data_IF_783235989479
#
_entry.id   IF_783235989479
#
_cell.length_a   1.000
_cell.length_b   1.000
_cell.length_c   1.000
_cell.angle_alpha   90.00
_cell.angle_beta   90.00
_cell.angle_gamma   90.00
#
_symmetry.space_group_name_H-M   'P 1'
#
loop_
_entity.id
_entity.type
_entity.pdbx_description
1 polymer ?
#
# COMPACT_ATOMS: atom_id res chain seq x y z
N UNK A 1 -5.85 1.80 1.22
CA UNK A 1 -5.25 0.92 2.95
C UNK A 1 -6.18 0.78 3.10
N UNK A 2 -6.53 -0.28 3.46
CA UNK A 2 -8.22 -1.52 3.98
C UNK A 2 -7.39 -1.73 5.76
N UNK A 3 -8.01 -1.36 6.18
CA UNK A 3 -7.87 -1.13 7.69
C UNK A 3 -8.54 -2.12 8.67
N UNK A 4 -7.97 -3.08 9.99
CA UNK A 4 -8.92 -3.95 10.65
C UNK A 4 -9.73 -3.13 11.35
N UNK A 5 -10.79 -3.81 12.00
CA UNK A 5 -11.73 -3.15 13.23
C UNK A 5 -11.50 -2.30 14.20
N UNK A 6 -9.77 -2.90 14.80
CA UNK A 6 -9.36 -2.25 15.46
C UNK A 6 -8.76 -0.89 14.74
N UNK A 7 -8.51 -0.97 13.93
CA UNK A 7 -8.15 0.29 13.24
C UNK A 7 -9.18 1.59 13.03
N UNK A 8 -10.22 0.59 12.50
CA UNK A 8 -10.96 1.37 12.18
C UNK A 8 -11.58 2.35 13.40
N UNK A 9 -11.87 1.56 14.76
CA UNK A 9 -12.00 1.81 15.85
C UNK A 9 -11.71 3.63 16.63
N UNK A 10 -9.76 2.97 16.26
CA UNK A 10 -9.34 4.58 16.50
C UNK A 10 -9.06 5.34 15.34
N UNK A 11 -9.64 5.52 14.23
CA UNK A 11 -9.90 6.24 13.47
C UNK A 11 -11.53 6.84 13.52
N UNK A 12 -12.18 6.20 14.31
CA UNK A 12 -13.72 6.60 14.77
C UNK A 12 -13.24 7.47 15.89
N UNK A 13 -12.65 7.25 17.20
CA UNK A 13 -11.96 7.97 17.96
C UNK A 13 -11.54 9.37 17.90
N UNK A 14 -10.67 9.43 16.22
CA UNK A 14 -10.15 10.79 16.23
C UNK A 14 -11.14 11.18 15.28
N UNK A 15 -12.02 10.91 15.02
CA UNK A 15 -13.19 11.68 14.02
C UNK A 15 -13.48 13.03 15.67
N UNK A 16 -13.17 14.14 15.31
CA UNK A 16 -13.85 15.25 16.39
C UNK A 16 -15.33 15.20 15.56
N UNK A 17 -15.88 14.59 16.39
CA UNK A 17 -17.82 14.76 16.09
C UNK A 17 -18.54 14.49 16.99
N UNK A 18 -19.80 14.69 16.48
CA UNK A 18 -20.92 14.55 17.31
C UNK A 18 -21.02 13.01 18.26
N UNK A 19 -21.15 12.97 19.31
CA UNK A 19 -20.90 11.52 20.58
C UNK A 19 -21.86 10.71 19.92
N UNK A 20 -22.84 10.87 19.30
CA UNK A 20 -24.21 10.10 18.85
C UNK A 20 -23.78 9.59 17.32
N UNK A 21 -23.09 10.15 16.42
CA UNK A 21 -21.98 9.34 15.11
C UNK A 21 -21.38 8.31 16.11
N UNK A 22 -20.17 8.98 16.86
CA UNK A 22 -19.35 7.27 16.67
C UNK A 22 -20.19 6.30 17.76
N UNK A 23 -21.33 6.82 18.98
CA UNK A 23 -21.35 5.30 19.01
C UNK A 23 -22.19 4.56 18.06
N UNK A 24 -22.98 5.18 17.08
CA UNK A 24 -23.43 4.10 16.42
C UNK A 24 -22.40 3.47 15.69
N UNK A 25 -21.69 4.31 15.12
CA UNK A 25 -20.25 3.49 14.11
C UNK A 25 -19.54 2.41 15.04
N UNK A 26 -19.23 2.79 16.61
CA UNK A 26 -18.48 1.63 17.34
C UNK A 26 -19.59 0.26 17.68
N UNK A 27 -20.74 0.66 17.84
CA UNK A 27 -21.72 -0.86 17.63
C UNK A 27 -21.70 -1.30 16.37
N UNK A 28 -21.46 -0.74 15.12
CA UNK A 28 -21.65 -1.76 14.34
C UNK A 28 -20.20 -2.29 14.20
N UNK A 29 -18.39 -1.87 14.44
CA UNK A 29 -17.50 -2.45 14.21
C UNK A 29 -17.70 -3.35 15.42
N UNK A 30 -18.38 -3.45 16.67
CA UNK A 30 -18.50 -4.10 17.62
C UNK A 30 -18.81 -5.58 17.63
N UNK A 31 -20.23 -5.78 16.39
CA UNK A 31 -20.65 -6.78 15.97
C UNK A 31 -19.82 -7.11 15.09
N UNK A 32 -18.51 -6.90 14.47
CA UNK A 32 -17.81 -6.90 13.48
C UNK A 32 -16.36 -7.85 13.40
N UNK A 33 -16.93 -9.32 14.16
CA UNK A 33 -16.09 -9.86 14.25
C UNK A 33 -15.65 -10.78 13.30
N UNK A 34 -14.14 -11.12 13.82
CA UNK A 34 -13.58 -11.99 12.47
C UNK A 34 -12.69 -11.12 11.63
N UNK A 35 -12.38 -11.37 10.11
CA UNK A 35 -11.12 -10.47 9.23
C UNK A 35 -12.05 -9.52 8.42
N UNK A 36 -13.10 -8.82 9.05
CA UNK A 36 -13.36 -7.02 8.41
C UNK A 36 -12.43 -6.66 8.56
N UNK A 37 -12.42 -6.28 6.91
CA UNK A 37 -11.41 -4.92 6.38
C UNK A 37 -12.41 -3.96 5.86
N UNK A 38 -12.18 -2.95 6.58
CA UNK A 38 -12.41 -1.62 5.87
C UNK A 38 -12.02 -0.23 5.87
N UNK A 39 -12.94 0.93 5.31
CA UNK A 39 -12.28 2.33 5.73
C UNK A 39 -13.08 3.01 6.06
N UNK A 40 -13.04 3.74 6.93
CA UNK A 40 -14.14 5.26 7.15
C UNK A 40 -13.39 6.79 6.60
N UNK A 41 -14.14 6.81 5.99
CA UNK A 41 -14.43 8.36 5.76
C UNK A 41 -15.16 9.47 6.44
N UNK A 42 -14.80 10.62 6.12
CA UNK A 42 -15.59 11.57 6.89
C UNK A 42 -15.44 12.56 5.75
N UNK A 43 -17.18 12.86 5.25
CA UNK A 43 -17.35 14.12 4.46
C UNK A 43 -17.51 15.48 5.57
N UNK A 44 -16.67 16.59 5.21
CA UNK A 44 -16.83 17.81 5.95
C UNK A 44 -18.22 18.27 6.00
N UNK A 45 -18.84 17.39 5.75
CA UNK A 45 -20.67 17.86 6.05
C UNK A 45 -21.22 17.57 6.62
N UNK A 46 -20.75 16.58 7.74
CA UNK A 46 -20.79 16.23 9.02
C UNK A 46 -21.38 14.50 9.14
N UNK A 47 -21.48 13.80 7.67
CA UNK A 47 -21.24 12.50 7.69
C UNK A 47 -20.37 11.83 7.52
N UNK A 48 -20.29 10.56 8.50
CA UNK A 48 -19.22 9.43 7.87
C UNK A 48 -19.83 8.14 7.39
N UNK A 49 -18.80 8.27 6.67
CA UNK A 49 -19.12 6.87 5.55
C UNK A 49 -18.28 5.65 6.48
N UNK A 50 -18.78 4.45 6.53
CA UNK A 50 -17.79 3.46 7.19
C UNK A 50 -18.54 2.43 6.00
N UNK A 51 -17.24 1.90 5.33
CA UNK A 51 -17.19 1.05 4.18
C UNK A 51 -16.44 -0.26 4.81
N UNK A 52 -16.81 -1.58 4.87
CA UNK A 52 -16.34 -2.85 5.43
C UNK A 52 -16.78 -3.90 4.78
N UNK A 53 -15.51 -4.64 4.21
CA UNK A 53 -15.71 -6.06 3.95
C UNK A 53 -15.12 -7.37 4.45
N UNK A 54 -16.03 -8.50 4.62
CA UNK A 54 -15.36 -9.90 4.40
C UNK A 54 -15.24 -11.09 4.08
N UNK A 55 -14.32 -11.61 4.04
CA UNK A 55 -14.01 -12.44 2.84
C UNK A 55 -14.18 -12.32 1.25
N UNK A 56 -14.31 -10.96 1.10
CA UNK A 56 -14.65 -10.65 0.00
C UNK A 56 -16.27 -10.78 -0.40
N UNK A 57 -17.06 -11.19 0.35
CA UNK A 57 -18.22 -12.23 -0.21
C UNK A 57 -19.63 -11.46 0.72
N UNK A 58 -19.19 -10.92 1.53
CA UNK A 58 -20.08 -9.76 2.22
C UNK A 58 -19.64 -8.42 2.38
N UNK A 59 -20.19 -7.50 1.95
CA UNK A 59 -19.92 -6.13 2.16
C UNK A 59 -20.64 -4.99 3.03
N UNK A 60 -20.64 -4.06 4.05
CA UNK A 60 -21.13 -3.28 4.40
C UNK A 60 -21.03 -2.14 3.96
N UNK A 61 -22.02 -0.87 3.34
CA UNK A 61 -22.03 0.40 3.68
C UNK A 61 -22.06 1.52 4.69
N UNK A 62 -22.23 1.68 5.31
CA UNK A 62 -23.27 2.36 6.29
C UNK A 62 -22.47 4.00 6.22
N UNK A 63 -23.67 5.24 6.06
CA UNK A 63 -23.31 6.39 6.29
C UNK A 63 -24.17 6.61 7.52
N UNK A 64 -23.57 7.57 8.30
CA UNK A 64 -23.95 8.02 10.06
C UNK A 64 -24.20 9.43 9.61
N UNK A 65 -25.11 9.55 10.49
CA UNK A 65 -24.87 11.81 10.22
C UNK A 65 -24.50 12.09 12.00
N UNK A 66 -24.35 13.17 11.51
CA UNK A 66 -23.27 13.79 13.28
C UNK A 66 -24.12 13.74 14.25
N UNK A 67 -25.64 13.82 13.85
CA UNK A 67 -26.40 13.45 14.77
C UNK A 67 -26.63 11.79 15.60
N UNK A 68 -26.02 10.85 15.12
CA UNK A 68 -25.99 9.30 15.30
C UNK A 68 -27.23 8.71 14.74
N UNK A 69 -27.18 8.91 13.05
CA UNK A 69 -28.62 8.39 12.12
C UNK A 69 -27.73 7.87 11.37
N UNK A 70 -28.44 6.90 10.89
CA UNK A 70 -27.96 6.12 9.99
C UNK A 70 -29.02 6.91 9.03
N UNK A 71 -28.60 6.90 7.54
CA UNK A 71 -29.24 8.16 6.67
C UNK A 71 -29.62 7.06 5.53
N UNK A 72 -28.38 5.93 4.89
CA UNK A 72 -28.17 4.80 4.06
C UNK A 72 -27.43 4.14 4.66
N UNK A 73 -27.83 2.75 4.34
CA UNK A 73 -27.37 1.44 4.59
C UNK A 73 -27.04 0.35 3.31
N UNK A 74 -26.06 -0.09 2.97
CA UNK A 74 -25.88 -1.07 2.20
C UNK A 74 -25.30 -2.29 2.52
N UNK A 75 -26.50 -3.50 2.52
CA UNK A 75 -25.85 -4.96 2.96
C UNK A 75 -25.38 -5.46 1.60
N UNK A 76 -24.58 -6.40 1.65
CA UNK A 76 -24.33 -7.10 0.60
C UNK A 76 -24.12 -8.38 1.29
N UNK A 77 -24.76 -9.33 1.21
CA UNK A 77 -24.19 -11.06 1.05
C UNK A 77 -23.97 -11.81 -0.37
N UNK A 78 -23.57 -12.78 -0.71
CA UNK A 78 -23.11 -13.91 -1.47
C UNK A 78 -24.78 -13.86 -2.57
N UNK A 79 -26.08 -13.82 -1.85
CA UNK A 79 -27.02 -14.31 -2.74
C UNK A 79 -27.62 -12.93 -2.84
N UNK A 80 -27.90 -11.91 -1.99
CA UNK A 80 -29.01 -11.11 -1.71
C UNK A 80 -28.39 -9.28 -1.37
N UNK A 81 -28.82 -8.19 -1.81
CA UNK A 81 -28.23 -6.76 -1.66
C UNK A 81 -29.41 -6.31 -1.15
N UNK A 82 -28.88 -6.09 -0.04
CA UNK A 82 -30.39 -4.81 0.76
C UNK A 82 -29.77 -3.90 0.92
N UNK A 83 -30.70 -2.35 1.10
CA UNK A 83 -30.69 -1.28 0.74
C UNK A 83 -31.75 -0.44 1.94
N UNK A 84 -31.08 -0.24 3.04
CA UNK A 84 -31.77 0.90 3.83
C UNK A 84 -31.63 2.31 3.28
N UNK A 85 -32.61 2.78 3.54
CA UNK A 85 -32.82 4.16 2.92
C UNK A 85 -34.08 5.21 3.53
N UNK A 86 -33.69 6.02 3.88
CA UNK A 86 -34.91 6.78 4.13
C UNK A 86 -35.87 7.70 3.01
N UNK A 87 -34.48 7.10 1.93
CA UNK A 87 -35.37 7.76 0.65
C UNK A 87 -36.06 6.55 -0.37
N UNK A 88 -37.00 6.59 -0.50
CA UNK A 88 -38.02 5.26 -0.79
C UNK A 88 -37.67 4.88 -2.54
N UNK A 89 -37.14 5.51 -3.12
CA UNK A 89 -36.70 5.09 -4.46
C UNK A 89 -34.88 4.40 -4.34
N UNK A 90 -34.46 4.41 -3.14
CA UNK A 90 -33.23 3.98 -2.85
C UNK A 90 -33.13 2.45 -2.27
N UNK A 91 -34.53 2.19 -1.85
CA UNK A 91 -34.49 0.77 -0.83
C UNK A 91 -34.44 -0.60 -1.94
N UNK A 92 -33.70 -2.07 -1.53
CA UNK A 92 -33.70 -2.46 -2.00
C UNK A 92 -33.78 -3.63 -2.05
N UNK A 93 -34.10 -4.82 -1.86
CA UNK A 93 -33.86 -6.33 -1.54
C UNK A 93 -34.68 -6.17 -0.49
N UNK A 94 -36.16 -6.00 -0.42
CA UNK A 94 -37.40 -5.92 0.42
C UNK A 94 -38.43 -6.43 -0.04
N UNK A 95 -39.21 -7.78 0.39
CA UNK A 95 -40.44 -7.76 -0.01
C UNK A 95 -41.75 -8.19 1.33
N UNK A 96 -42.54 -8.14 1.07
CA UNK A 96 -43.68 -8.03 1.64
C UNK A 96 -43.60 -9.15 3.02
N UNK A 97 -42.85 -10.36 2.96
CA UNK A 97 -42.31 -11.11 3.53
C UNK A 97 -41.39 -11.25 4.38
N UNK A 98 -41.04 -10.26 4.05
CA UNK A 98 -39.54 -9.56 4.63
C UNK A 98 -39.68 -7.93 4.81
N UNK A 99 -40.53 -7.61 5.47
CA UNK A 99 -40.52 -5.66 5.25
C UNK A 99 -39.07 -5.12 5.64
N UNK A 100 -39.07 -4.17 5.41
CA UNK A 100 -37.52 -3.50 5.57
C UNK A 100 -37.77 -2.61 7.14
N UNK A 101 -36.98 -2.92 8.15
CA UNK A 101 -37.53 -2.42 9.69
C UNK A 101 -37.31 -0.60 9.33
N UNK A 102 -38.07 -0.35 9.97
CA UNK A 102 -38.44 0.49 10.52
C UNK A 102 -37.43 1.78 11.43
N UNK A 103 -37.41 3.00 11.74
CA UNK A 103 -36.12 3.40 12.19
C UNK A 103 -37.05 4.12 13.71
N UNK A 104 -36.52 3.80 14.81
CA UNK A 104 -35.03 3.56 15.02
C UNK A 104 -34.32 1.56 14.72
N UNK A 105 -34.96 0.97 14.68
CA UNK A 105 -34.47 -0.42 14.64
C UNK A 105 -33.43 -0.83 13.56
N UNK A 106 -33.16 0.04 12.50
CA UNK A 106 -32.51 -0.14 11.41
C UNK A 106 -30.99 -0.29 12.28
N UNK A 107 -30.16 0.34 13.19
CA UNK A 107 -29.29 -0.33 13.94
C UNK A 107 -28.84 -1.26 14.82
N UNK A 108 -30.15 -2.27 15.13
CA UNK A 108 -30.29 -3.51 15.82
C UNK A 108 -30.30 -4.09 14.45
N UNK A 109 -30.89 -3.71 13.57
CA UNK A 109 -30.35 -4.13 12.44
C UNK A 109 -29.37 -4.60 11.55
N UNK A 110 -29.04 -4.11 11.22
CA UNK A 110 -27.37 -3.64 10.98
C UNK A 110 -26.30 -4.57 11.87
N UNK A 111 -26.67 -4.28 12.85
CA UNK A 111 -25.24 -5.00 14.03
C UNK A 111 -25.22 -6.63 13.90
N UNK A 112 -27.07 -6.69 13.59
CA UNK A 112 -27.55 -7.79 13.76
C UNK A 112 -27.12 -8.53 12.78
N UNK A 113 -27.16 -8.12 11.66
CA UNK A 113 -26.86 -9.14 10.30
C UNK A 113 -25.12 -8.47 10.42
N UNK A 114 -24.25 -7.99 10.79
CA UNK A 114 -22.60 -7.97 10.50
C UNK A 114 -22.93 -9.08 11.37
N UNK A 115 -23.10 -9.22 12.84
CA UNK A 115 -22.69 -10.01 13.88
C UNK A 115 -23.25 -12.05 13.05
N UNK A 116 -24.04 -12.22 12.43
CA UNK A 116 -24.89 -13.35 11.73
C UNK A 116 -23.52 -13.58 10.64
N UNK A 117 -23.07 -12.13 9.55
CA UNK A 117 -22.31 -12.41 8.20
C UNK A 117 -20.99 -13.02 9.06
N UNK A 118 -20.54 -12.26 10.57
CA UNK A 118 -19.02 -12.61 11.00
C UNK A 118 -19.33 -14.03 11.70
N UNK A 119 -20.35 -14.55 11.87
CA UNK A 119 -20.59 -16.44 11.90
C UNK A 119 -20.63 -17.03 11.38
N UNK A 120 -21.04 -16.56 9.90
CA UNK A 120 -20.71 -17.35 8.55
C UNK A 120 -18.98 -18.13 8.76
N UNK A 121 -18.13 -16.93 8.95
CA UNK A 121 -16.69 -17.09 8.71
C UNK A 121 -16.33 -17.54 9.18
N UNK A 122 -15.58 -19.01 9.45
CA UNK A 122 -15.00 -19.44 10.60
C UNK A 122 -13.19 -19.01 10.71
N UNK A 123 -13.40 -18.45 12.12
CA UNK A 123 -12.49 -17.64 12.82
C UNK A 123 -11.27 -18.20 12.76
N UNK A 124 -11.33 -19.51 12.55
CA UNK A 124 -10.25 -20.66 12.51
C UNK A 124 -9.44 -20.73 11.13
N UNK A 125 -10.18 -21.02 10.55
CA UNK A 125 -9.64 -20.99 9.22
C UNK A 125 -8.90 -19.61 8.60
N UNK A 126 -9.61 -18.46 8.72
CA UNK A 126 -9.20 -17.05 8.96
C UNK A 126 -7.73 -17.19 9.79
N UNK A 127 -7.42 -17.17 10.91
CA UNK A 127 -6.45 -17.02 11.63
C UNK A 127 -5.26 -18.29 10.63
N UNK A 128 -6.21 -19.41 10.59
CA UNK A 128 -4.93 -19.95 9.90
C UNK A 128 -4.23 -19.50 8.84
N UNK A 129 -4.85 -19.21 7.38
CA UNK A 129 -4.69 -18.27 6.68
C UNK A 129 -3.73 -16.67 6.74
N UNK A 130 -4.19 -16.42 7.52
CA UNK A 130 -3.21 -15.24 8.19
C UNK A 130 -1.89 -15.36 8.94
N UNK A 131 -1.71 -16.83 9.55
CA UNK A 131 -0.62 -17.49 9.83
C UNK A 131 0.44 -17.51 8.63
N UNK A 132 -0.67 -18.75 8.00
CA UNK A 132 0.12 -18.88 6.45
C UNK A 132 0.88 -17.78 5.84
N UNK A 133 0.19 -16.71 5.71
CA UNK A 133 0.29 -15.34 4.74
C UNK A 133 1.92 -14.98 5.60
N UNK A 134 1.78 -14.71 6.99
CA UNK A 134 2.77 -14.37 7.89
C UNK A 134 4.06 -15.41 7.55
N UNK A 135 3.93 -16.28 7.79
CA UNK A 135 4.79 -17.30 7.32
C UNK A 135 5.67 -17.48 6.16
N UNK A 136 4.62 -16.91 5.12
CA UNK A 136 5.25 -16.35 3.65
C UNK A 136 5.90 -15.04 3.70
N UNK A 137 5.37 -14.53 4.44
CA UNK A 137 6.11 -12.78 4.24
C UNK A 137 7.09 -13.53 5.28
N UNK A 138 7.66 -14.07 6.15
CA UNK A 138 8.91 -14.22 6.93
C UNK A 138 10.12 -14.96 6.00
N UNK A 139 9.69 -15.92 5.21
CA UNK A 139 10.39 -16.61 4.33
C UNK A 139 10.50 -15.93 3.27
N UNK A 140 10.03 -14.90 2.27
CA UNK A 140 10.80 -13.90 2.14
C UNK A 140 11.46 -12.92 2.28
N UNK A 141 11.27 -12.54 3.39
CA UNK A 141 12.44 -11.62 4.31
C UNK A 141 13.64 -12.41 4.87
N UNK A 142 13.33 -13.83 4.80
CA UNK A 142 15.03 -14.40 4.87
C UNK A 142 15.93 -14.89 3.90
N UNK A 143 15.39 -14.81 2.79
CA UNK A 143 15.71 -15.12 1.29
C UNK A 143 16.46 -13.29 1.10
N UNK A 144 15.65 -12.64 1.54
CA UNK A 144 16.11 -11.39 1.33
C UNK A 144 17.65 -10.73 1.99
N UNK A 145 17.55 -11.20 3.42
CA UNK A 145 18.50 -11.52 3.90
C UNK A 145 19.88 -12.67 4.07
N UNK A 146 19.46 -13.38 3.31
CA UNK A 146 20.54 -14.43 3.16
C UNK A 146 21.40 -13.54 1.56
N UNK A 147 20.29 -12.98 0.57
CA UNK A 147 21.10 -12.36 -0.69
C UNK A 147 21.65 -11.42 -0.08
N UNK A 148 21.23 -10.71 0.69
CA UNK A 148 22.08 -9.26 1.17
C UNK A 148 23.54 -9.57 1.59
N UNK A 149 23.28 -11.04 2.65
CA UNK A 149 24.83 -11.76 3.26
C UNK A 149 25.57 -11.91 2.11
N UNK A 150 25.19 -13.00 1.25
CA UNK A 150 25.79 -12.74 -0.31
C UNK A 150 26.59 -11.56 -0.82
N UNK A 151 26.25 -10.77 -1.13
CA UNK A 151 26.06 -9.77 -1.66
C UNK A 151 27.43 -9.40 -1.11
N UNK A 152 27.55 -8.88 0.53
CA UNK A 152 28.36 -8.44 1.65
C UNK A 152 29.45 -9.22 1.63
N UNK A 153 29.51 -10.28 1.61
CA UNK A 153 30.87 -11.31 1.01
C UNK A 153 31.54 -11.33 0.27
N UNK A 154 30.86 -11.33 -1.59
CA UNK A 154 31.04 -10.67 -2.41
C UNK A 154 31.85 -9.39 -2.18
N UNK A 155 31.50 -8.22 -1.81
CA UNK A 155 32.06 -6.91 -1.62
C UNK A 155 33.30 -7.57 -0.40
N UNK A 156 33.70 -7.88 0.68
CA UNK A 156 34.15 -8.51 1.48
C UNK A 156 35.68 -9.06 0.49
N UNK A 157 35.35 -10.15 -0.62
CA UNK A 157 36.52 -10.37 -0.73
C UNK A 157 36.58 -9.81 -2.17
N UNK A 158 36.15 -8.84 -2.74
CA UNK A 158 36.40 -7.81 -3.70
C UNK A 158 37.52 -6.74 -2.62
N UNK A 159 37.47 -5.99 -1.76
CA UNK A 159 37.77 -5.44 -0.92
C UNK A 159 39.35 -5.94 -0.71
N UNK A 160 39.07 -6.99 -0.19
CA UNK A 160 40.56 -7.97 0.22
C UNK A 160 41.89 -8.16 -1.16
N UNK A 161 40.71 -8.44 -2.18
CA UNK A 161 41.38 -8.23 -3.72
C UNK A 161 42.13 -6.95 -3.35
N UNK A 162 41.39 -6.26 -3.67
CA UNK A 162 41.93 -4.37 -4.05
C UNK A 162 43.00 -4.22 -2.88
N UNK A 163 42.69 -4.61 -1.52
CA UNK A 163 44.35 -4.28 -0.60
C UNK A 163 44.94 -5.01 -1.23
N UNK A 164 45.25 -6.05 -1.31
CA UNK A 164 46.14 -6.60 -2.09
C UNK A 164 47.18 -6.23 -3.68
N UNK A 165 46.21 -6.00 -3.89
CA UNK A 165 46.56 -4.82 -5.22
C UNK A 165 47.63 -3.92 -4.90
N UNK A 166 46.90 -2.86 -3.88
CA UNK A 166 47.36 -1.73 -3.47
C UNK A 166 48.43 -1.72 -2.74
N UNK A 167 48.96 -3.05 -1.79
CA UNK A 167 50.03 -3.59 -1.35
C UNK A 167 51.26 -3.94 -2.75
N UNK A 168 50.98 -4.53 -3.68
CA UNK A 168 51.50 -5.05 -4.82
C UNK A 168 52.01 -3.50 -5.43
N UNK A 169 51.12 -2.59 -5.28
CA UNK A 169 51.46 -1.44 -6.32
C UNK A 169 52.47 -0.27 -5.47
N UNK A 170 52.34 -0.97 -4.25
CA UNK A 170 53.01 -0.07 -3.25
C UNK A 170 54.39 0.12 -3.22
N UNK A 171 54.84 -1.66 -3.30
CA UNK A 171 55.91 -2.26 -3.07
C UNK A 171 56.65 -1.76 -4.61
N UNK A 172 55.93 -1.68 -5.72
CA UNK A 172 56.91 -1.53 -6.83
C UNK A 172 56.99 -0.23 -6.83
N UNK A 173 56.24 0.61 -6.35
CA UNK A 173 56.27 2.13 -6.39
C UNK A 173 57.37 2.36 -5.55
N UNK A 174 57.92 1.81 -4.65
CA UNK A 174 58.95 1.64 -3.84
C UNK A 174 60.22 1.07 -4.26
N UNK A 175 60.16 0.37 -4.71
CA UNK A 175 61.68 -0.31 -5.70
C UNK A 175 61.82 0.56 -7.03
N UNK A 176 61.08 1.61 -7.44
CA UNK A 176 61.11 2.02 -8.92
C UNK A 176 62.46 3.46 -8.13
N UNK A 177 63.65 3.33 -8.71
CA UNK A 177 64.81 4.41 -7.96
C UNK A 177 64.01 5.33 -8.48
N UNK A 178 64.32 6.33 -6.95
CA UNK A 178 63.79 7.50 -6.97
C UNK A 178 64.43 8.29 -8.21
N UNK A 179 63.88 9.01 -9.02
CA UNK A 179 64.31 9.85 -10.06
C UNK A 179 64.87 11.23 -9.33
N UNK A 180 66.17 10.66 -9.01
CA UNK A 180 67.34 11.82 -8.37
C UNK A 180 66.96 13.01 -9.16
N UNK A 181 66.84 14.09 -8.76
CA UNK A 181 66.60 15.63 -9.95
C UNK A 181 68.21 15.69 -9.99
N UNK A 182 68.55 15.86 -11.43
CA UNK A 182 69.78 16.05 -11.52
C UNK A 182 70.16 17.22 -11.03
N UNK A 183 71.66 16.96 -10.66
CA UNK A 183 72.69 17.30 -9.57
C UNK A 183 72.18 19.31 -10.52
N UNK A 184 71.48 19.79 -9.71
CA UNK A 184 71.25 21.66 -9.71
C UNK A 184 72.93 22.26 -10.54
N UNK A 185 73.15 22.43 -11.72
CA UNK A 185 74.39 23.34 -12.56
C UNK A 185 73.24 24.70 -11.93
N UNK A 186 73.82 25.94 -11.42
CA UNK A 186 73.48 27.01 -10.85
C UNK A 186 72.88 27.84 -12.02
N UNK A 187 71.66 27.83 -12.71
CA UNK A 187 70.97 28.59 -13.60
C UNK A 187 70.47 30.20 -12.88
N UNK A 188 71.58 31.26 -13.72
CA UNK A 188 71.28 32.28 -13.32
C UNK A 188 69.88 33.07 -13.21
N UNK A 189 69.74 33.72 -12.25
CA UNK A 189 68.50 34.39 -12.28
C UNK A 189 67.23 35.20 -12.88
N UNK A 190 66.93 34.64 -13.55
CA UNK A 190 66.22 36.00 -14.51
C UNK A 190 64.54 36.37 -13.73
N UNK A 191 64.70 37.28 -13.42
CA UNK A 191 63.68 37.98 -12.82
C UNK A 191 62.34 38.16 -13.90
N UNK A 192 61.47 37.84 -14.04
CA UNK A 192 60.42 38.48 -15.08
C UNK A 192 59.28 38.45 -13.74
N UNK A 193 58.17 39.68 -13.62
CA UNK A 193 57.08 39.81 -12.58
C UNK A 193 55.95 38.99 -12.85
N UNK A 194 55.59 38.54 -11.56
CA UNK A 194 54.12 38.65 -11.17
C UNK A 194 52.89 39.15 -12.14
N UNK A 195 52.22 38.50 -12.71
CA UNK A 195 50.70 38.43 -11.99
C UNK A 195 49.70 37.22 -13.31
N UNK A 196 48.72 37.24 -12.07
CA UNK A 196 47.57 36.23 -12.39
C UNK A 196 47.60 34.76 -12.10
N UNK A 197 46.65 35.14 -10.64
CA UNK A 197 46.34 33.56 -9.80
C UNK A 197 45.36 32.74 -11.05
N UNK A 198 45.62 31.11 -10.47
CA UNK A 198 44.24 30.40 -11.45
C UNK A 198 43.44 29.97 -9.88
N UNK A 199 41.96 30.93 -10.77
CA UNK A 199 40.69 30.00 -10.14
C UNK A 199 40.20 28.95 -10.12
N UNK A 200 40.01 27.96 -8.91
CA UNK A 200 39.63 26.66 -8.42
C UNK A 200 38.47 26.92 -9.84
N UNK A 201 38.50 25.62 -10.63
CA UNK A 201 37.29 25.05 -11.50
C UNK A 201 36.63 24.13 -10.27
N UNK A 202 35.36 24.64 -9.68
CA UNK A 202 34.35 23.95 -9.37
C UNK A 202 34.13 22.19 -10.02
N UNK A 203 33.69 21.38 -9.69
CA UNK A 203 33.46 20.61 -10.28
C UNK A 203 31.88 20.53 -10.43
N UNK A 204 32.01 20.66 -11.74
CA UNK A 204 30.46 20.85 -12.51
C UNK A 204 29.80 18.89 -12.19
N UNK A 205 29.04 18.77 -11.21
CA UNK A 205 28.29 18.10 -11.07
C UNK A 205 27.09 18.70 -11.91
N UNK A 206 27.00 17.89 -13.28
CA UNK A 206 26.44 16.97 -14.37
C UNK A 206 25.27 16.58 -13.52
N UNK A 207 23.93 17.11 -13.15
CA UNK A 207 23.16 16.15 -13.15
C UNK A 207 22.10 15.12 -13.63
N UNK A 208 22.16 14.52 -14.03
CA UNK A 208 21.09 13.65 -14.84
C UNK A 208 20.00 14.61 -15.33
N UNK A 209 19.20 14.14 -16.57
CA UNK A 209 18.40 15.56 -16.76
C UNK A 209 16.85 14.77 -15.93
N UNK A 210 16.32 15.64 -15.65
CA UNK A 210 15.02 15.57 -15.13
C UNK A 210 14.11 15.34 -16.38
N UNK A 211 13.76 13.81 -15.47
CA UNK A 211 12.30 12.75 -16.05
C UNK A 211 11.61 13.95 -16.56
N UNK A 212 11.41 13.71 -18.00
CA UNK A 212 10.35 14.74 -18.89
C UNK A 212 8.80 14.17 -18.07
N UNK A 213 7.99 15.03 -17.56
CA UNK A 213 6.76 14.46 -17.65
C UNK A 213 6.08 13.78 -18.67
N UNK A 214 5.69 12.48 -18.64
CA UNK A 214 5.02 12.17 -19.59
C UNK A 214 4.32 12.40 -20.09
N UNK A 215 4.45 12.38 -21.50
CA UNK A 215 3.46 13.04 -22.19
C UNK A 215 1.81 12.65 -21.74
N UNK A 216 0.49 13.35 -21.87
CA UNK A 216 -0.44 13.01 -21.37
C UNK A 216 -1.00 12.21 -22.22
N UNK A 217 -1.78 10.79 -21.86
CA UNK A 217 -2.68 10.00 -23.10
C UNK A 217 -3.62 10.63 -23.50
N UNK A 218 -3.42 10.47 -24.68
CA UNK A 218 -4.59 10.92 -25.32
C UNK A 218 -6.28 10.40 -25.03
N UNK A 219 -7.24 11.28 -24.56
CA UNK A 219 -8.35 10.83 -24.78
C UNK A 219 -8.85 10.15 -25.54
N UNK A 220 -9.23 8.86 -25.92
CA UNK A 220 -10.44 8.30 -26.50
C UNK A 220 -11.58 7.81 -26.21
N UNK A 221 -12.40 8.87 -25.57
CA UNK A 221 -13.76 8.27 -25.62
C UNK A 221 -14.36 7.73 -26.81
N UNK A 222 -15.06 6.69 -26.71
CA UNK A 222 -16.37 5.79 -27.26
C UNK A 222 -15.78 5.44 -29.26
N UNK A 223 -16.38 4.58 -29.26
CA UNK A 223 -17.73 3.61 -29.80
C UNK A 223 -17.82 2.13 -29.90
N UNK A 224 -18.61 1.96 -28.74
CA UNK A 224 -19.58 1.02 -29.61
C UNK A 224 -19.06 -0.42 -30.17
N UNK A 225 -19.72 -1.57 -29.80
CA UNK A 225 -20.34 -2.55 -30.40
C UNK A 225 -19.61 -3.78 -31.05
N UNK A 226 -20.09 -4.97 -30.03
CA UNK A 226 -21.15 -6.19 -30.81
C UNK A 226 -20.42 -6.63 -32.13
N UNK A 227 -20.06 -8.50 -31.33
CA UNK A 227 -19.93 -9.66 -31.83
C UNK A 227 -19.01 -10.84 -31.34
N UNK A 228 -19.53 -11.43 -30.52
CA UNK A 228 -20.21 -12.92 -30.83
C UNK A 228 -19.12 -13.89 -31.69
N UNK A 229 -18.25 -14.94 -31.35
CA UNK A 229 -18.76 -15.76 -32.10
C UNK A 229 -17.89 -17.03 -31.07
N UNK A 230 -18.46 -18.25 -30.86
CA UNK A 230 -18.32 -19.64 -30.53
C UNK A 230 -17.00 -19.76 -30.37
N UNK A 231 -16.72 -20.71 -28.85
CA UNK A 231 -15.97 -21.73 -28.51
C UNK A 231 -16.93 -22.83 -28.14
N UNK A 232 -17.39 -23.83 -29.07
CA UNK A 232 -18.29 -25.58 -28.68
C UNK A 232 -17.14 -26.47 -28.50
N UNK A 233 -17.31 -27.42 -28.11
CA UNK A 233 -15.42 -29.09 -27.85
C UNK A 233 -15.05 -29.01 -27.29
N UNK A 234 -14.28 -29.95 -26.82
CA UNK A 234 -14.73 -31.02 -26.31
C UNK A 234 -13.69 -32.06 -25.29
N UNK A 235 -14.28 -32.63 -24.77
CA UNK A 235 -12.86 -34.22 -23.85
C UNK A 235 -12.66 -33.24 -22.39
N UNK A 236 -12.52 -34.31 -21.46
CA UNK A 236 -12.27 -35.79 -21.36
C UNK A 236 -12.68 -36.02 -20.03
N UNK A 237 -13.73 -36.79 -19.43
CA UNK A 237 -13.68 -37.77 -18.50
C UNK A 237 -13.04 -39.20 -18.73
N UNK A 238 -12.50 -39.21 -17.70
CA UNK A 238 -11.62 -40.86 -17.70
C UNK A 238 -11.39 -40.61 -16.22
N UNK A 239 -11.62 -41.94 -15.45
CA UNK A 239 -11.70 -42.58 -14.52
C UNK A 239 -12.75 -41.93 -13.00
#
# INVERSE_FOLDING_TARGET
MTATPDDLRKRATRLRRGVGQLGVLEAIIDGAYGPWLGAMDADGRGTAELRMHLAGQYRITAVVTSAGKLNLVQLADPNIEKVLSNKPALRRGWSDDEPMPKQPDWIEYVVSWVENASSHVDRRAVIAWRLDGADRRLAAMDDTIESLRASLHEREQLRAVLAAEITELRGELDALPANEPPAEDPVTLITVPTDSAPTTPEPVVELPPDPQPANPLPDNASTDAVNQTAFLETTQVIL
#
